data_IF_938062002876
#
_entry.id   IF_938062002876
#
_cell.length_a   1.000
_cell.length_b   1.000
_cell.length_c   1.000
_cell.angle_alpha   90.00
_cell.angle_beta   90.00
_cell.angle_gamma   90.00
#
_symmetry.space_group_name_H-M   'P 1'
#
loop_
_entity.id
_entity.type
_entity.pdbx_description
1 polymer ?
#
# COMPACT_ATOMS: atom_id res chain seq x y z
N UNK A 1 -5.36 15.68 -31.07
CA UNK A 1 -6.61 14.61 -31.25
C UNK A 1 -6.86 14.81 -29.48
N UNK A 2 -8.74 14.76 -28.65
CA UNK A 2 -8.73 14.52 -27.82
C UNK A 2 -8.53 13.23 -27.26
N UNK A 3 -7.74 12.84 -26.35
CA UNK A 3 -8.15 11.45 -25.29
C UNK A 3 -8.85 11.50 -24.19
N UNK A 4 -10.27 11.56 -25.15
CA UNK A 4 -11.79 11.59 -24.02
C UNK A 4 -12.16 9.78 -23.78
N UNK A 5 -11.71 9.78 -22.54
CA UNK A 5 -11.99 9.03 -21.46
C UNK A 5 -12.60 7.07 -21.85
N UNK A 6 -11.28 6.79 -21.38
CA UNK A 6 -11.23 5.17 -21.54
C UNK A 6 -10.01 4.42 -20.44
N UNK A 7 -9.21 4.90 -19.35
CA UNK A 7 -8.18 4.68 -18.89
C UNK A 7 -8.76 4.63 -17.17
N UNK A 8 -8.36 3.39 -16.79
CA UNK A 8 -8.37 3.55 -15.49
C UNK A 8 -7.03 3.93 -15.00
N UNK A 9 -6.77 4.15 -13.21
CA UNK A 9 -5.26 4.69 -12.82
C UNK A 9 -4.06 4.51 -13.62
N UNK A 10 -2.94 5.35 -13.72
CA UNK A 10 -1.24 5.31 -13.92
C UNK A 10 -1.56 5.31 -15.39
N UNK A 11 -0.42 4.56 -16.18
CA UNK A 11 -0.04 5.01 -17.61
C UNK A 11 -0.16 3.62 -18.38
N UNK A 12 -0.37 3.65 -19.93
CA UNK A 12 -0.29 2.16 -20.50
C UNK A 12 1.11 1.78 -20.79
N UNK A 13 1.72 2.45 -20.70
CA UNK A 13 3.36 2.14 -20.88
C UNK A 13 4.51 3.27 -19.50
N UNK A 14 5.58 2.15 -19.56
CA UNK A 14 6.62 2.84 -18.75
C UNK A 14 6.97 4.58 -19.78
N UNK A 15 7.13 4.59 -20.88
CA UNK A 15 7.61 5.48 -21.87
C UNK A 15 6.30 6.99 -21.78
N UNK A 16 4.62 6.50 -21.77
CA UNK A 16 4.08 7.79 -21.01
C UNK A 16 4.25 7.75 -19.39
N UNK A 17 4.84 6.95 -18.75
CA UNK A 17 4.65 7.55 -17.47
C UNK A 17 5.77 8.19 -17.30
N UNK A 18 7.08 8.08 -18.02
CA UNK A 18 8.14 8.93 -18.22
C UNK A 18 7.76 10.39 -18.64
N UNK A 19 7.06 10.37 -19.35
CA UNK A 19 6.25 11.63 -19.77
C UNK A 19 4.92 12.33 -18.68
N UNK A 20 4.55 11.61 -17.74
CA UNK A 20 3.43 11.66 -16.96
C UNK A 20 4.04 13.39 -16.28
N UNK A 21 3.01 14.26 -15.50
CA UNK A 21 3.10 15.47 -14.96
C UNK A 21 4.05 14.80 -13.89
N UNK A 22 4.90 15.77 -12.75
CA UNK A 22 5.65 15.83 -12.26
C UNK A 22 4.54 16.09 -10.73
N UNK A 23 4.79 14.93 -10.12
CA UNK A 23 4.37 14.85 -8.44
C UNK A 23 4.01 16.43 -7.90
N UNK A 24 2.92 16.41 -7.57
CA UNK A 24 2.79 17.80 -6.29
C UNK A 24 2.50 17.38 -4.96
N UNK A 25 2.19 16.26 -4.99
CA UNK A 25 1.98 15.60 -3.43
C UNK A 25 2.97 14.45 -3.39
N UNK A 26 3.48 14.06 -1.94
CA UNK A 26 4.14 12.76 -1.68
C UNK A 26 3.41 12.37 0.05
N UNK A 27 3.38 10.84 -0.72
CA UNK A 27 2.68 10.11 1.01
C UNK A 27 3.83 9.55 1.68
N UNK A 28 4.08 10.08 2.64
CA UNK A 28 5.16 9.60 3.66
C UNK A 28 4.54 8.63 4.76
N UNK A 29 5.62 7.31 4.92
CA UNK A 29 5.33 6.56 6.20
C UNK A 29 6.33 7.04 7.42
N UNK A 30 5.48 7.22 8.32
CA UNK A 30 6.23 8.12 9.89
C UNK A 30 6.19 6.96 11.09
N UNK A 31 7.20 5.92 11.12
CA UNK A 31 7.03 5.28 12.17
C UNK A 31 7.53 6.25 13.09
N UNK A 32 7.05 6.40 14.49
CA UNK A 32 7.25 6.92 15.66
C UNK A 32 8.53 6.48 16.04
N UNK A 33 9.32 7.33 16.09
CA UNK A 33 10.99 6.89 16.50
C UNK A 33 11.48 5.98 17.72
N UNK A 34 10.50 6.98 18.57
CA UNK A 34 10.41 6.41 20.35
C UNK A 34 9.95 4.96 20.78
N UNK A 35 8.55 4.32 19.74
CA UNK A 35 8.38 3.53 19.93
C UNK A 35 6.60 4.09 21.05
N UNK A 36 6.56 5.21 21.57
CA UNK A 36 6.08 5.49 22.65
C UNK A 36 4.76 6.10 22.26
N UNK A 37 4.50 6.71 20.91
CA UNK A 37 3.22 7.74 20.34
C UNK A 37 2.79 6.78 19.05
N UNK A 38 2.13 7.25 18.49
CA UNK A 38 1.48 6.83 17.12
C UNK A 38 2.27 6.77 15.89
N UNK A 39 2.07 6.21 15.01
CA UNK A 39 2.79 6.19 13.94
C UNK A 39 1.73 6.71 12.99
N UNK A 40 2.24 7.57 11.85
CA UNK A 40 1.51 8.26 11.09
C UNK A 40 1.49 8.24 9.18
N UNK A 41 0.74 8.40 8.54
CA UNK A 41 0.97 8.54 7.07
C UNK A 41 0.63 9.86 6.78
N UNK A 42 1.96 10.90 6.13
CA UNK A 42 1.42 12.18 5.95
C UNK A 42 1.80 12.44 4.36
N UNK A 43 0.74 13.49 3.88
CA UNK A 43 0.44 13.96 2.75
C UNK A 43 1.53 15.46 2.68
N UNK A 44 2.69 15.35 1.94
CA UNK A 44 3.62 16.41 1.92
C UNK A 44 3.37 17.08 0.70
N UNK A 45 3.31 18.79 0.94
CA UNK A 45 3.60 19.35 -0.46
C UNK A 45 4.91 19.50 -1.39
N UNK A 46 4.94 18.81 -2.40
CA UNK A 46 6.07 18.90 -3.26
C UNK A 46 5.72 20.05 -4.40
N UNK A 47 5.10 20.42 -4.63
CA UNK A 47 5.03 21.88 -5.76
C UNK A 47 6.03 22.80 -5.48
N UNK A 48 7.21 22.76 -6.05
CA UNK A 48 7.88 24.29 -6.22
C UNK A 48 7.46 25.92 -6.24
N UNK A 49 6.32 25.27 -6.88
CA UNK A 49 5.56 26.41 -7.39
C UNK A 49 4.19 27.08 -6.48
N UNK A 50 4.06 26.26 -5.04
CA UNK A 50 3.44 26.16 -4.09
C UNK A 50 3.71 26.98 -2.83
N UNK A 51 2.70 28.13 -2.36
CA UNK A 51 2.86 28.65 -0.92
C UNK A 51 3.31 27.58 -0.03
N UNK A 52 2.91 26.53 -0.07
CA UNK A 52 2.79 25.52 0.96
C UNK A 52 3.98 24.46 0.97
N UNK A 53 4.46 24.66 -0.55
CA UNK A 53 6.03 24.00 -0.54
C UNK A 53 6.55 23.61 0.56
N UNK A 54 7.43 21.99 0.90
CA UNK A 54 7.84 21.56 1.98
C UNK A 54 7.21 21.34 3.21
N UNK A 55 5.69 21.70 2.87
CA UNK A 55 4.98 21.46 4.17
C UNK A 55 4.08 20.43 4.28
N UNK A 56 3.26 20.22 5.75
CA UNK A 56 2.67 19.36 5.16
C UNK A 56 1.29 19.32 5.33
N UNK A 57 0.69 18.87 4.11
CA UNK A 57 -0.84 19.23 4.01
C UNK A 57 -1.83 18.48 4.79
N UNK A 58 -1.65 17.14 5.22
CA UNK A 58 -2.63 16.57 6.05
C UNK A 58 -1.76 15.16 6.44
N UNK A 59 -2.04 14.43 7.45
CA UNK A 59 -1.93 13.55 8.14
C UNK A 59 -2.81 12.57 8.50
N UNK A 60 -2.53 11.53 8.48
CA UNK A 60 -2.95 10.41 9.60
C UNK A 60 -2.73 9.78 10.37
N UNK A 61 -2.83 9.88 11.78
CA UNK A 61 -2.41 9.39 12.46
C UNK A 61 -3.56 8.04 12.75
N UNK A 62 -2.24 7.17 12.91
CA UNK A 62 -2.98 5.49 13.32
C UNK A 62 -3.34 5.20 14.87
N UNK A 63 -4.14 4.99 14.55
CA UNK A 63 -5.12 4.60 16.10
C UNK A 63 -4.22 3.86 17.02
N UNK A 64 -3.09 2.93 16.93
CA UNK A 64 -2.37 2.24 17.88
C UNK A 64 -1.05 2.52 17.96
N UNK A 65 -0.53 2.21 18.85
CA UNK A 65 0.81 2.48 19.24
C UNK A 65 2.01 1.32 18.89
N UNK A 66 3.23 1.36 18.85
CA UNK A 66 4.09 0.23 18.33
C UNK A 66 3.35 -0.61 17.41
N UNK A 67 2.91 -0.14 16.16
CA UNK A 67 2.44 -0.95 14.70
C UNK A 67 3.63 -0.73 14.11
N UNK A 68 5.16 0.10 13.73
CA UNK A 68 5.78 0.13 12.91
C UNK A 68 5.46 0.11 11.38
N UNK A 69 4.70 1.48 10.57
CA UNK A 69 4.62 1.32 9.86
C UNK A 69 6.01 1.73 8.55
N UNK A 70 6.37 0.93 7.88
CA UNK A 70 7.28 0.93 6.97
C UNK A 70 7.45 1.14 5.00
N UNK A 71 6.66 -0.60 4.86
CA UNK A 71 6.28 -0.22 3.40
C UNK A 71 4.88 -0.01 3.05
N UNK A 72 4.38 0.30 1.76
CA UNK A 72 3.44 1.03 1.44
C UNK A 72 3.21 0.38 0.32
N UNK A 73 1.35 0.65 -0.25
CA UNK A 73 1.34 0.25 -1.78
C UNK A 73 0.09 0.91 -2.24
N UNK A 74 -0.14 1.13 -3.05
CA UNK A 74 -1.56 1.62 -3.85
C UNK A 74 -2.26 0.36 -4.03
N UNK A 75 -4.14 0.83 -3.61
CA UNK A 75 -5.02 0.16 -3.85
C UNK A 75 -5.34 -0.46 -5.46
N UNK A 76 -4.96 0.63 -6.39
CA UNK A 76 -5.08 0.33 -8.11
C UNK A 76 -3.29 1.04 -8.62
N UNK A 77 -3.18 0.55 -9.66
CA UNK A 77 -2.10 1.21 -10.36
C UNK A 77 -2.29 1.59 -11.55
N UNK A 78 -1.54 1.32 -12.73
CA UNK A 78 -0.57 1.27 -13.83
C UNK A 78 -1.14 -0.50 -14.19
N UNK A 79 -1.33 -1.38 -13.55
CA UNK A 79 -1.82 -2.68 -13.73
C UNK A 79 -2.96 -2.47 -14.04
N UNK A 80 -4.37 -1.16 -13.72
CA UNK A 80 -5.69 -1.38 -14.11
C UNK A 80 -5.51 -0.35 -14.99
N UNK A 81 -4.95 0.30 -16.07
CA UNK A 81 -4.59 1.16 -16.88
C UNK A 81 -5.91 1.15 -17.94
N UNK A 82 -6.58 -0.60 -18.39
CA UNK A 82 -7.56 -0.88 -18.62
C UNK A 82 -9.05 -0.68 -18.37
N UNK A 83 -8.92 -0.66 -16.91
CA UNK A 83 -9.73 -0.61 -16.02
C UNK A 83 -10.38 0.85 -15.64
N UNK A 84 -11.15 0.93 -16.64
CA UNK A 84 -12.29 2.71 -15.84
C UNK A 84 -12.65 2.35 -14.74
N UNK A 85 -13.34 1.91 -14.57
CA UNK A 85 -13.85 1.92 -12.59
C UNK A 85 -12.96 1.47 -11.68
N UNK A 86 -11.84 1.19 -11.87
CA UNK A 86 -10.71 0.91 -10.90
C UNK A 86 -10.24 2.43 -10.74
N UNK A 87 -10.03 3.07 -9.73
CA UNK A 87 -10.02 4.28 -9.07
C UNK A 87 -8.40 3.67 -7.70
N UNK A 88 -7.26 4.74 -8.18
CA UNK A 88 -6.18 4.90 -6.90
C UNK A 88 -6.69 5.80 -6.00
N UNK A 89 -7.35 5.31 -5.17
CA UNK A 89 -7.95 6.07 -4.11
C UNK A 89 -7.44 5.84 -2.67
N UNK A 90 -6.38 5.01 -2.12
CA UNK A 90 -6.04 4.65 -0.90
C UNK A 90 -4.78 3.86 -0.62
N UNK A 91 -4.22 4.41 -0.10
CA UNK A 91 -2.54 3.48 0.26
C UNK A 91 -3.38 2.65 1.41
N UNK A 92 -2.46 1.43 1.48
CA UNK A 92 -2.00 0.24 2.11
C UNK A 92 -0.60 0.51 2.94
N UNK A 93 -1.27 0.23 4.02
CA UNK A 93 -0.39 0.28 5.13
C UNK A 93 -0.36 -0.43 5.95
N UNK A 94 1.08 -2.04 5.83
CA UNK A 94 0.87 -2.79 6.68
C UNK A 94 1.70 -1.98 7.75
N UNK A 95 2.05 -2.85 9.22
CA UNK A 95 2.27 -2.40 10.16
C UNK A 95 3.23 -3.38 10.41
N UNK A 96 4.43 -3.29 10.88
CA UNK A 96 5.48 -4.12 10.95
C UNK A 96 5.50 -5.03 12.27
N UNK A 97 5.24 -4.56 13.16
CA UNK A 97 5.16 -5.27 14.60
C UNK A 97 3.56 -5.97 15.16
N UNK A 98 2.53 -5.08 14.57
CA UNK A 98 1.33 -5.39 15.15
C UNK A 98 0.13 -6.16 14.09
N UNK A 99 0.76 -7.12 13.35
CA UNK A 99 -0.08 -7.65 12.03
C UNK A 99 -1.35 -6.55 11.60
N UNK A 100 -0.93 -5.50 11.66
CA UNK A 100 -2.53 -4.63 11.41
C UNK A 100 -2.00 -4.08 9.98
N UNK A 101 -3.02 -3.92 9.12
CA UNK A 101 -3.38 -3.45 8.14
C UNK A 101 -4.36 -2.23 8.42
N UNK A 102 -3.45 -1.35 7.79
CA UNK A 102 -4.17 0.19 7.57
C UNK A 102 -4.85 0.43 5.89
N UNK A 103 -5.79 0.87 5.88
CA UNK A 103 -6.47 1.26 4.90
C UNK A 103 -7.17 3.13 4.60
N UNK A 104 -6.06 3.48 4.14
CA UNK A 104 -5.88 5.24 4.23
C UNK A 104 -6.76 5.72 3.18
N UNK A 105 -7.75 6.73 2.94
CA UNK A 105 -8.50 7.48 1.89
C UNK A 105 -7.90 8.53 1.51
N UNK A 106 -7.26 8.75 0.55
CA UNK A 106 -6.18 10.05 0.72
C UNK A 106 -6.31 10.36 -1.07
N UNK A 107 -7.86 10.15 -1.54
CA UNK A 107 -8.46 10.75 -2.17
C UNK A 107 -8.19 12.73 -2.29
N UNK A 108 -8.67 12.93 -1.41
CA UNK A 108 -8.08 14.67 -0.62
C UNK A 108 -6.96 14.55 0.13
N UNK A 109 -5.55 15.30 -0.69
CA UNK A 109 -4.41 15.21 -0.41
C UNK A 109 -4.33 16.31 1.18
N UNK A 110 -5.55 16.89 1.12
CA UNK A 110 -5.79 18.12 2.10
C UNK A 110 -6.51 17.36 3.32
N UNK A 111 -6.85 16.11 3.30
CA UNK A 111 -8.00 15.88 4.37
C UNK A 111 -7.73 14.08 4.01
N UNK A 112 -6.68 13.34 4.13
CA UNK A 112 -6.22 12.10 4.21
C UNK A 112 -7.10 11.48 5.41
N UNK A 113 -7.57 10.33 5.49
CA UNK A 113 -8.34 9.73 6.87
C UNK A 113 -8.09 8.13 6.64
N UNK A 114 -8.00 7.70 7.79
CA UNK A 114 -8.38 5.72 8.02
C UNK A 114 -9.91 5.45 7.22
N UNK A 115 -9.69 4.27 6.92
CA UNK A 115 -11.16 3.77 6.51
C UNK A 115 -11.86 3.31 7.58
N UNK A 116 -12.84 3.54 8.00
CA UNK A 116 -13.40 3.23 9.43
C UNK A 116 -14.25 1.70 9.20
N UNK A 117 -12.59 0.66 9.07
CA UNK A 117 -13.07 -0.56 9.73
C UNK A 117 -11.79 -0.92 9.77
N UNK A 118 -10.81 -1.63 10.39
CA UNK A 118 -9.45 -2.64 10.11
C UNK A 118 -10.35 -3.88 10.52
N UNK A 119 -9.98 -5.16 9.69
CA UNK A 119 -10.75 -6.58 9.75
C UNK A 119 -9.82 -7.16 10.60
N UNK A 120 -10.62 -7.65 11.70
CA UNK A 120 -10.74 -8.62 12.83
C UNK A 120 -9.25 -9.36 12.06
N UNK A 121 -8.44 -10.12 13.55
CA UNK A 121 -6.80 -10.81 12.84
C UNK A 121 -7.52 -11.73 12.05
N UNK A 122 -6.71 -11.71 10.99
CA UNK A 122 -7.05 -11.92 9.80
C UNK A 122 -6.56 -13.84 10.06
N UNK A 123 -8.06 -14.76 9.72
CA UNK A 123 -7.46 -15.92 9.65
C UNK A 123 -7.96 -16.52 8.09
N UNK A 124 -6.81 -17.24 7.27
CA UNK A 124 -7.10 -17.81 6.50
C UNK A 124 -7.17 -19.26 6.34
N UNK A 125 -8.32 -20.15 5.95
CA UNK A 125 -9.03 -21.63 5.91
C UNK A 125 -8.03 -21.71 7.17
N UNK A 126 -8.64 -21.28 8.17
CA UNK A 126 -8.46 -21.69 10.02
C UNK A 126 -7.38 -21.19 10.07
N UNK A 127 -6.07 -21.14 9.34
CA UNK A 127 -5.07 -21.01 9.95
C UNK A 127 -4.75 -18.75 10.77
N UNK A 128 -4.80 -19.01 11.41
CA UNK A 128 -4.10 -17.91 12.21
C UNK A 128 -3.03 -16.97 11.87
N UNK A 129 -3.20 -15.98 10.97
CA UNK A 129 -2.15 -14.98 10.11
C UNK A 129 -1.37 -15.08 11.32
N UNK A 130 0.32 -15.41 11.09
CA UNK A 130 1.29 -14.22 12.01
C UNK A 130 1.68 -13.19 11.47
N UNK A 131 2.09 -12.19 11.88
CA UNK A 131 2.90 -11.53 11.28
C UNK A 131 2.28 -10.51 10.96
N UNK A 132 3.19 -9.51 10.68
CA UNK A 132 2.92 -8.03 10.09
C UNK A 132 2.94 -8.56 8.15
N UNK A 133 2.02 -7.63 7.60
CA UNK A 133 2.17 -7.40 6.00
C UNK A 133 3.24 -6.92 5.50
N UNK A 134 4.49 -6.47 6.05
CA UNK A 134 5.64 -6.96 5.90
C UNK A 134 6.27 -7.43 7.26
N UNK A 135 7.81 -7.90 7.26
CA UNK A 135 8.79 -8.59 7.57
C UNK A 135 8.38 -8.35 9.44
N UNK A 136 7.49 -8.77 10.35
CA UNK A 136 7.78 -9.53 11.68
C UNK A 136 8.61 -10.33 11.64
N UNK A 137 9.93 -10.15 12.55
CA UNK A 137 10.94 -11.37 12.31
C UNK A 137 10.36 -12.76 13.57
N UNK A 138 9.70 -13.55 13.07
CA UNK A 138 8.88 -14.95 13.45
C UNK A 138 10.04 -16.02 13.09
N UNK A 139 10.68 -16.43 14.56
CA UNK A 139 11.71 -17.73 14.07
C UNK A 139 10.98 -19.03 13.09
N UNK A 140 9.33 -18.66 12.95
CA UNK A 140 8.90 -19.52 12.02
C UNK A 140 8.70 -19.14 10.25
N UNK A 141 9.02 -18.22 10.03
CA UNK A 141 9.26 -17.71 8.84
C UNK A 141 8.14 -16.89 8.72
N UNK A 142 7.76 -16.76 7.01
CA UNK A 142 6.72 -15.54 6.23
C UNK A 142 5.56 -16.60 6.07
N UNK A 143 4.51 -15.56 5.64
CA UNK A 143 3.55 -16.22 4.73
C UNK A 143 3.06 -14.75 3.65
N UNK A 144 2.80 -15.20 2.70
CA UNK A 144 1.95 -14.52 1.54
C UNK A 144 0.52 -14.38 1.48
N UNK A 145 -0.25 -13.13 1.53
CA UNK A 145 -1.49 -13.33 1.58
C UNK A 145 -2.53 -12.66 0.06
N UNK A 146 -3.07 -12.53 -0.21
CA UNK A 146 -3.95 -11.74 -1.21
C UNK A 146 -4.89 -11.25 -1.04
N UNK A 147 -4.75 -9.73 -1.16
CA UNK A 147 -6.29 -8.94 -0.79
C UNK A 147 -6.56 -8.85 -2.10
N UNK A 148 -7.86 -9.32 -2.64
CA UNK A 148 -9.00 -9.06 -3.89
C UNK A 148 -9.58 -7.74 -3.56
N UNK A 149 -9.88 -6.57 -5.02
CA UNK A 149 -9.99 -5.57 -4.53
C UNK A 149 -11.32 -5.68 -6.13
N UNK A 150 -12.21 -5.10 -5.70
CA UNK A 150 -13.16 -5.20 -6.79
C UNK A 150 -13.83 -3.79 -7.26
N UNK A 151 -14.71 -4.15 -8.37
CA UNK A 151 -14.69 -3.07 -9.36
C UNK A 151 -14.97 -1.43 -8.36
N UNK A 152 -15.22 -1.57 -7.18
CA UNK A 152 -16.24 -0.22 -6.54
C UNK A 152 -14.85 0.01 -5.40
N UNK A 153 -13.66 -0.55 -5.48
CA UNK A 153 -12.39 -0.50 -4.97
C UNK A 153 -12.94 -1.00 -3.13
N UNK A 154 -13.66 -1.69 -3.31
CA UNK A 154 -13.76 -2.52 -2.16
C UNK A 154 -12.86 -3.79 -1.73
N UNK A 155 -11.88 -3.75 -1.07
CA UNK A 155 -10.72 -4.49 -0.83
C UNK A 155 -11.37 -5.72 0.57
N UNK A 156 -11.17 -6.77 -0.12
CA UNK A 156 -11.49 -8.07 0.86
C UNK A 156 -10.35 -9.36 0.85
N UNK A 157 -10.16 -9.73 1.86
CA UNK A 157 -8.78 -10.75 1.80
C UNK A 157 -9.07 -11.79 1.20
N UNK A 158 -8.43 -12.11 0.04
CA UNK A 158 -9.00 -13.78 -0.38
C UNK A 158 -8.22 -14.84 0.44
N UNK A 159 -9.52 -15.31 0.63
CA UNK A 159 -9.80 -16.93 1.84
C UNK A 159 -9.27 -17.60 1.41
N UNK A 160 -9.03 -17.83 0.13
CA UNK A 160 -8.22 -19.20 -0.34
C UNK A 160 -6.83 -18.78 -0.77
N UNK A 161 -5.86 -17.94 -0.58
CA UNK A 161 -4.91 -17.31 -0.91
C UNK A 161 -3.78 -17.50 0.34
N UNK A 162 -2.69 -18.39 0.62
CA UNK A 162 -2.21 -18.75 1.33
C UNK A 162 -0.62 -19.19 1.28
N UNK A 163 0.35 -18.61 0.83
CA UNK A 163 1.54 -19.05 0.97
C UNK A 163 2.22 -19.54 2.24
N UNK A 164 3.08 -20.13 2.76
CA UNK A 164 3.57 -20.49 3.70
C UNK A 164 5.11 -20.69 3.22
N UNK A 165 6.25 -19.67 3.37
CA UNK A 165 7.75 -19.67 3.19
C UNK A 165 8.41 -20.27 4.60
N UNK A 166 8.15 -20.51 5.50
CA UNK A 166 8.39 -21.03 6.92
C UNK A 166 7.91 -22.60 6.26
N UNK A 167 6.99 -23.40 5.59
CA UNK A 167 7.26 -24.65 4.89
C UNK A 167 8.30 -25.15 4.07
N UNK A 168 8.96 -24.54 3.52
CA UNK A 168 10.24 -24.52 2.29
C UNK A 168 10.99 -25.32 2.53
N UNK A 169 11.21 -25.90 1.85
CA UNK A 169 12.53 -26.92 2.33
C UNK A 169 13.71 -26.11 2.34
N UNK A 170 14.64 -26.22 3.45
CA UNK A 170 15.55 -25.38 3.96
C UNK A 170 15.57 -24.38 4.67
N UNK A 171 14.26 -24.16 4.88
CA UNK A 171 13.83 -22.58 5.69
C UNK A 171 14.07 -22.84 7.47
N UNK A 172 13.21 -22.00 8.25
CA UNK A 172 12.41 -21.04 7.36
C UNK A 172 13.01 -19.54 6.72
N UNK A 173 12.08 -19.49 5.93
CA UNK A 173 12.50 -18.08 4.64
C UNK A 173 11.54 -17.26 5.15
N UNK A 174 12.05 -15.69 4.84
CA UNK A 174 10.80 -14.42 5.04
C UNK A 174 11.24 -14.37 3.62
N UNK A 175 9.49 -14.17 3.25
CA UNK A 175 9.41 -13.01 1.81
C UNK A 175 9.23 -11.95 1.99
N UNK A 176 10.21 -11.17 1.06
CA UNK A 176 10.59 -9.59 1.47
C UNK A 176 9.75 -8.80 0.38
N UNK A 177 10.56 -8.50 -0.71
CA UNK A 177 9.82 -7.99 -2.52
C UNK A 177 8.99 -9.05 -2.64
N UNK A 178 8.13 -9.22 -3.67
CA UNK A 178 7.74 -9.71 -4.82
C UNK A 178 7.73 -8.75 -5.99
N UNK A 179 8.01 -9.68 -7.42
CA UNK A 179 8.16 -8.76 -8.59
C UNK A 179 6.44 -9.54 -9.59
N UNK A 180 5.78 -9.07 -9.66
CA UNK A 180 4.89 -9.47 -10.82
C UNK A 180 6.45 -9.35 -12.06
N UNK A 181 6.05 -10.52 -12.88
CA UNK A 181 6.78 -10.40 -14.44
C UNK A 181 6.51 -9.73 -15.18
N UNK A 182 5.06 -8.69 -15.37
CA UNK A 182 4.85 -7.91 -16.20
C UNK A 182 4.68 -6.70 -15.55
N UNK A 183 5.49 -6.39 -14.25
CA UNK A 183 5.42 -5.34 -13.98
C UNK A 183 4.14 -5.02 -12.55
N UNK A 184 4.63 -4.01 -11.47
CA UNK A 184 3.72 -3.98 -10.29
C UNK A 184 3.86 -2.48 -10.04
N UNK A 185 2.82 -2.21 -8.55
CA UNK A 185 2.81 -0.87 -8.75
C UNK A 185 3.80 -0.48 -7.51
N UNK A 186 5.13 -1.17 -7.60
CA UNK A 186 6.17 -0.47 -7.14
C UNK A 186 6.89 -0.84 -7.79
N UNK A 187 6.95 -1.16 -9.14
CA UNK A 187 8.32 -1.38 -10.20
C UNK A 187 7.79 -0.59 -11.23
N UNK A 188 8.43 0.06 -11.82
CA UNK A 188 8.03 0.68 -13.06
C UNK A 188 9.60 0.43 -13.80
N UNK A 189 9.39 -0.64 -14.88
CA UNK A 189 10.79 -1.02 -15.94
C UNK A 189 11.23 0.16 -16.37
N UNK A 190 12.34 0.90 -16.34
CA UNK A 190 13.25 1.64 -17.25
C UNK A 190 14.23 1.13 -17.90
N UNK A 191 13.43 0.87 -19.00
CA UNK A 191 14.35 0.73 -20.06
C UNK A 191 14.33 1.53 -21.39
#
# INVERSE_FOLDING_TARGET
MSCNKCCGPGYASPQEAAHGPKEKVLFVTCPHASGNGNDLLVAIDVDEESETFCQILSKAVLPNIGDEVHHTGWNACSSCHDKPSAKRTHIILPCLNSNRIYFINVEDERNIRLEKKPPPALRIKGHRIEGGPQMLQLSSGGEMLRIDIDENGVMKLNGNFLFDFGAIEGGPYLGHEMRYPGGDCTSDIWV
#
